data_IF_966360098612
#
_entry.id   IF_966360098612
#
_cell.length_a   1.000
_cell.length_b   1.000
_cell.length_c   1.000
_cell.angle_alpha   90.00
_cell.angle_beta   90.00
_cell.angle_gamma   90.00
#
_symmetry.space_group_name_H-M   'P 1'
#
loop_
_entity.id
_entity.type
_entity.pdbx_description
1 polymer ?
#
# COMPACT_ATOMS: atom_id res chain seq x y z
N UNK A 1 12.18 -21.43 24.80
CA UNK A 1 10.69 -20.70 23.85
C UNK A 1 10.40 -18.97 24.06
N UNK A 2 10.62 -18.81 25.87
CA UNK A 2 9.24 -17.42 25.90
C UNK A 2 10.44 -16.34 25.41
N UNK A 3 12.05 -16.35 25.47
CA UNK A 3 12.81 -15.51 24.94
C UNK A 3 13.00 -15.24 23.32
N UNK A 4 12.97 -16.09 23.19
CA UNK A 4 12.62 -16.73 21.44
C UNK A 4 11.44 -15.74 20.92
N UNK A 5 10.11 -15.89 21.64
CA UNK A 5 9.15 -15.34 21.24
C UNK A 5 8.97 -13.59 21.21
N UNK A 6 9.53 -13.24 22.85
CA UNK A 6 9.69 -11.96 22.63
C UNK A 6 10.83 -11.14 21.93
N UNK A 7 11.92 -11.91 21.59
CA UNK A 7 13.00 -11.43 20.66
C UNK A 7 12.10 -11.23 19.42
N UNK A 8 11.18 -12.19 19.05
CA UNK A 8 10.52 -11.91 17.64
C UNK A 8 9.90 -11.05 17.91
N UNK A 9 9.18 -10.93 18.75
CA UNK A 9 7.97 -9.30 18.93
C UNK A 9 8.54 -8.57 19.08
N UNK A 10 10.13 -8.58 19.25
CA UNK A 10 10.76 -6.87 19.14
C UNK A 10 10.97 -6.78 18.07
N UNK A 11 11.73 -7.87 17.37
CA UNK A 11 11.94 -7.68 15.92
C UNK A 11 11.09 -7.10 14.76
N UNK A 12 10.29 -7.74 14.70
CA UNK A 12 9.09 -7.98 13.64
C UNK A 12 7.41 -7.35 14.24
N UNK A 13 7.94 -6.50 15.23
CA UNK A 13 6.53 -6.10 15.91
C UNK A 13 5.37 -6.68 15.68
N UNK A 14 5.19 -7.50 15.91
CA UNK A 14 4.10 -8.84 15.94
C UNK A 14 4.04 -9.89 16.62
N UNK A 15 2.73 -10.08 17.47
CA UNK A 15 2.80 -11.17 18.36
C UNK A 15 1.65 -11.59 17.92
N UNK A 16 1.64 -13.12 17.45
CA UNK A 16 1.09 -14.10 17.34
C UNK A 16 -0.28 -14.46 19.20
N UNK A 17 -1.29 -14.54 19.09
CA UNK A 17 -2.64 -14.95 20.41
C UNK A 17 -3.37 -15.71 19.77
N UNK A 18 -3.20 -17.13 19.64
CA UNK A 18 -4.31 -18.15 18.68
C UNK A 18 -4.25 -17.79 17.96
N UNK A 19 -5.39 -18.08 16.72
CA UNK A 19 -5.85 -17.93 15.58
C UNK A 19 -5.52 -15.89 15.23
N UNK A 20 -5.14 -15.27 15.71
CA UNK A 20 -4.90 -13.89 15.56
C UNK A 20 -3.52 -13.12 15.69
N UNK A 21 -2.95 -12.02 15.00
CA UNK A 21 -1.76 -11.37 15.10
C UNK A 21 -2.14 -9.94 15.51
N UNK A 22 -1.22 -9.64 16.32
CA UNK A 22 -1.40 -7.96 16.91
C UNK A 22 -0.37 -7.29 16.93
N UNK A 23 -0.30 -6.02 16.02
CA UNK A 23 1.07 -5.58 16.20
C UNK A 23 1.06 -4.90 14.43
N UNK A 24 1.47 -3.98 14.36
CA UNK A 24 3.00 -4.16 14.72
C UNK A 24 2.98 -2.78 15.99
N UNK A 25 4.16 -3.15 16.77
CA UNK A 25 4.28 -2.30 18.64
C UNK A 25 4.16 -1.52 18.23
N UNK A 26 5.23 -1.15 17.21
CA UNK A 26 5.85 0.18 16.75
C UNK A 26 4.82 1.40 16.18
N UNK A 27 3.85 1.06 15.70
CA UNK A 27 2.75 1.52 15.54
C UNK A 27 1.77 2.52 16.34
N UNK A 28 1.88 1.43 17.32
CA UNK A 28 0.44 1.62 18.32
C UNK A 28 0.82 3.24 19.10
N UNK A 29 2.44 4.02 19.10
CA UNK A 29 1.92 5.05 19.66
C UNK A 29 2.97 6.32 18.70
N UNK A 30 2.49 6.97 18.37
CA UNK A 30 3.40 8.07 16.93
C UNK A 30 2.62 9.28 17.25
N UNK A 31 3.76 10.33 16.60
CA UNK A 31 2.82 11.98 16.41
C UNK A 31 3.56 11.96 14.99
N UNK A 32 2.77 13.40 14.57
CA UNK A 32 2.53 14.24 13.98
C UNK A 32 2.29 15.76 13.59
N UNK A 33 2.35 16.47 13.38
CA UNK A 33 2.36 17.97 13.23
C UNK A 33 0.71 18.05 13.22
N UNK A 34 -0.34 17.24 12.56
CA UNK A 34 -1.49 17.14 12.28
C UNK A 34 -2.51 16.83 13.09
N UNK A 35 -2.39 15.59 14.13
CA UNK A 35 -2.99 15.07 14.67
C UNK A 35 -2.62 14.80 16.29
N UNK A 36 -1.26 15.33 16.54
CA UNK A 36 -0.66 15.37 17.87
C UNK A 36 -0.04 13.88 17.83
N UNK A 37 -0.27 13.82 19.27
CA UNK A 37 -0.11 12.53 19.96
C UNK A 37 -1.14 11.79 18.55
N UNK A 38 -0.71 10.30 18.62
CA UNK A 38 -1.66 9.44 17.85
C UNK A 38 -1.87 8.22 18.30
N UNK A 39 -2.41 7.19 19.18
CA UNK A 39 -2.84 6.02 19.71
C UNK A 39 -3.07 5.04 18.05
N UNK A 40 -2.31 3.61 18.17
CA UNK A 40 -3.54 3.06 17.22
C UNK A 40 -3.21 1.77 17.18
N UNK A 41 -3.94 0.98 16.95
CA UNK A 41 -4.45 -0.28 17.42
C UNK A 41 -4.71 -0.91 16.43
N UNK A 42 -3.42 -2.59 16.23
CA UNK A 42 -3.21 -3.22 14.48
C UNK A 42 -4.20 -4.96 15.24
N UNK A 43 -4.69 -5.28 14.69
CA UNK A 43 -5.26 -7.23 14.67
C UNK A 43 -5.39 -7.42 13.17
N UNK A 44 -4.28 -8.45 13.29
CA UNK A 44 -4.86 -9.73 11.96
C UNK A 44 -5.29 -11.00 12.43
N UNK A 45 -5.62 -12.13 11.34
CA UNK A 45 -5.79 -13.44 11.57
C UNK A 45 -4.39 -13.78 10.62
N UNK A 46 -3.99 -14.93 11.39
CA UNK A 46 -2.50 -15.95 11.08
C UNK A 46 -3.08 -16.92 10.74
N UNK A 47 -2.42 -17.66 9.57
CA UNK A 47 -2.62 -19.34 9.10
C UNK A 47 -3.37 -20.23 9.97
N UNK A 48 -3.50 -19.52 11.30
CA UNK A 48 -4.46 -20.72 12.16
C UNK A 48 -5.59 -21.11 12.03
N UNK A 49 -6.32 -19.25 11.99
CA UNK A 49 -7.51 -19.02 11.40
C UNK A 49 -8.14 -19.42 10.15
N UNK A 50 -7.50 -19.12 9.43
CA UNK A 50 -7.39 -19.79 7.68
C UNK A 50 -5.78 -19.83 6.79
N UNK A 51 -5.95 -20.24 6.02
CA UNK A 51 -4.65 -20.59 5.39
C UNK A 51 -4.63 -19.67 4.36
N UNK A 52 -6.04 -19.72 3.70
CA UNK A 52 -6.05 -18.83 2.71
C UNK A 52 -6.68 -17.37 2.49
N UNK A 53 -7.43 -17.05 3.44
CA UNK A 53 -7.91 -15.88 4.20
C UNK A 53 -7.31 -15.53 5.05
N UNK A 54 -7.11 -14.26 4.75
CA UNK A 54 -6.32 -13.11 5.31
C UNK A 54 -7.20 -12.05 6.09
N UNK A 55 -7.21 -11.61 7.12
CA UNK A 55 -8.39 -10.19 7.52
C UNK A 55 -7.16 -9.35 8.28
N UNK A 56 -6.61 -8.35 8.19
CA UNK A 56 -6.24 -7.25 8.76
C UNK A 56 -7.27 -5.93 9.24
N UNK A 57 -7.01 -5.01 10.13
CA UNK A 57 -7.47 -3.90 10.45
C UNK A 57 -6.83 -2.93 11.55
N UNK A 58 -6.95 -2.02 11.45
CA UNK A 58 -6.48 -1.12 12.65
C UNK A 58 -7.61 -0.30 13.02
N UNK A 59 -7.54 0.64 13.79
CA UNK A 59 -7.99 1.44 14.21
C UNK A 59 -6.90 2.68 15.58
N UNK A 60 -6.93 4.26 14.52
CA UNK A 60 -6.09 4.89 15.26
C UNK A 60 -6.88 6.14 15.62
N UNK A 61 -6.49 6.82 16.67
CA UNK A 61 -7.11 8.07 17.37
C UNK A 61 -6.09 8.96 17.46
N UNK A 62 -6.40 10.45 16.77
CA UNK A 62 -5.61 11.52 16.90
C UNK A 62 -5.95 12.66 18.15
N UNK A 63 -5.16 12.51 18.88
CA UNK A 63 -5.29 13.33 20.15
C UNK A 63 -5.36 14.88 19.75
N UNK A 64 -4.91 15.40 18.24
CA UNK A 64 -4.87 16.96 18.29
C UNK A 64 -6.24 17.24 17.04
N UNK A 65 -6.01 16.41 16.50
CA UNK A 65 -7.48 16.63 15.24
C UNK A 65 -8.35 15.82 15.79
N UNK A 66 -8.82 15.14 16.83
CA UNK A 66 -9.78 14.94 17.49
C UNK A 66 -10.59 13.53 16.69
N UNK A 67 -9.97 12.83 15.89
CA UNK A 67 -10.60 11.93 15.26
C UNK A 67 -10.19 10.56 14.68
N UNK A 68 -11.13 9.59 14.34
CA UNK A 68 -10.70 8.38 13.93
C UNK A 68 -10.08 7.98 12.75
N UNK A 69 -9.23 7.03 12.74
CA UNK A 69 -8.86 7.04 11.53
C UNK A 69 -8.59 5.37 11.57
N UNK A 70 -9.13 4.47 10.25
CA UNK A 70 -9.25 2.96 9.99
C UNK A 70 -8.76 2.49 8.89
N UNK A 71 -8.31 1.67 8.89
CA UNK A 71 -7.87 0.53 7.58
C UNK A 71 -8.93 -0.84 8.09
N UNK A 72 -9.44 -1.42 6.82
CA UNK A 72 -10.11 -2.81 6.99
C UNK A 72 -9.15 -3.27 5.53
N UNK A 73 -8.65 -4.61 5.74
CA UNK A 73 -7.81 -5.42 4.80
C UNK A 73 -8.85 -6.78 4.60
N UNK A 74 -8.90 -7.12 3.15
CA UNK A 74 -9.03 -8.34 3.24
C UNK A 74 -8.12 -9.27 2.18
N UNK A 75 -7.54 -10.52 2.24
CA UNK A 75 -7.18 -11.07 0.93
C UNK A 75 -7.19 -12.64 0.95
N UNK A 76 -8.10 -13.26 -0.06
CA UNK A 76 -7.96 -14.55 -0.45
C UNK A 76 -7.55 -15.19 -1.39
N UNK A 77 -7.16 -16.28 -1.29
CA UNK A 77 -5.74 -16.90 -1.84
C UNK A 77 -6.64 -17.84 -2.78
N UNK A 78 -7.01 -17.95 -3.50
CA UNK A 78 -7.25 -18.72 -4.69
C UNK A 78 -6.65 -20.10 -5.11
N UNK A 79 -5.24 -19.76 -5.15
CA UNK A 79 -4.26 -20.59 -5.98
C UNK A 79 -2.97 -20.01 -5.24
N UNK A 80 -1.92 -21.19 -4.86
CA UNK A 80 -0.42 -20.87 -4.54
C UNK A 80 0.18 -20.90 -5.55
N UNK A 81 0.20 -21.88 -6.55
CA UNK A 81 0.79 -21.99 -7.51
C UNK A 81 0.11 -22.84 -8.42
N UNK A 82 -0.12 -22.25 -9.99
CA UNK A 82 -0.14 -20.76 -10.20
C UNK A 82 -0.76 -19.65 -9.05
N UNK A 83 -0.02 -18.54 -8.64
CA UNK A 83 -0.64 -17.69 -7.53
C UNK A 83 -1.94 -16.77 -8.27
N UNK A 84 -3.30 -16.77 -7.47
CA UNK A 84 -4.34 -16.02 -7.94
C UNK A 84 -4.80 -15.79 -6.23
N UNK A 85 -5.12 -14.40 -6.03
CA UNK A 85 -6.10 -13.50 -4.97
C UNK A 85 -6.46 -13.04 -5.79
N UNK A 86 -7.60 -12.64 -4.62
CA UNK A 86 -8.60 -11.03 -4.31
C UNK A 86 -8.21 -10.28 -3.21
N UNK A 87 -7.79 -8.89 -3.30
CA UNK A 87 -7.52 -8.63 -2.12
C UNK A 87 -8.60 -7.13 -2.36
N UNK A 88 -8.92 -7.07 -0.93
CA UNK A 88 -10.40 -5.79 -0.82
C UNK A 88 -9.52 -5.00 0.42
N UNK A 89 -9.59 -3.81 0.22
CA UNK A 89 -9.20 -3.09 1.55
C UNK A 89 -10.26 -1.66 1.88
N UNK A 90 -10.71 -0.99 2.54
CA UNK A 90 -10.89 0.47 2.67
C UNK A 90 -10.16 1.01 4.16
N UNK A 91 -9.49 2.34 3.72
CA UNK A 91 -8.88 3.15 4.39
C UNK A 91 -9.36 4.36 4.73
N UNK A 92 -8.92 4.96 5.61
CA UNK A 92 -9.47 6.34 5.91
C UNK A 92 -8.56 6.95 7.32
N UNK A 93 -7.56 7.22 6.41
CA UNK A 93 -6.02 7.89 6.86
C UNK A 93 -5.30 9.26 6.58
N UNK A 94 -4.56 9.81 7.11
CA UNK A 94 -3.59 10.98 6.19
C UNK A 94 -2.81 10.06 5.80
N UNK A 95 -2.92 10.91 4.65
CA UNK A 95 -1.70 11.31 3.43
C UNK A 95 -0.57 12.49 3.51
N UNK A 96 0.24 11.79 3.23
CA UNK A 96 1.47 13.04 3.50
C UNK A 96 1.66 13.78 2.33
N UNK A 97 1.64 12.96 0.91
CA UNK A 97 1.75 13.22 -0.28
C UNK A 97 2.71 12.70 -0.90
N UNK A 98 3.73 12.43 0.35
CA UNK A 98 5.24 12.04 -0.22
C UNK A 98 5.67 10.46 -0.96
N UNK A 99 4.98 9.54 -0.81
CA UNK A 99 4.53 8.54 -1.42
C UNK A 99 4.45 8.74 -2.92
N UNK A 100 5.06 8.45 -3.90
CA UNK A 100 4.88 7.83 -5.13
C UNK A 100 3.79 6.80 -4.84
N UNK A 101 2.88 6.45 -5.93
CA UNK A 101 1.48 5.59 -5.59
C UNK A 101 1.52 4.03 -4.85
N UNK A 102 3.01 3.48 -5.58
CA UNK A 102 3.01 2.24 -5.91
C UNK A 102 3.97 1.37 -5.14
N UNK A 103 5.02 1.67 -4.68
CA UNK A 103 6.24 0.95 -4.21
C UNK A 103 6.84 0.93 -2.49
N UNK A 104 6.09 1.76 -2.20
CA UNK A 104 6.91 2.13 -0.44
C UNK A 104 5.47 1.66 0.23
N UNK A 105 5.58 0.09 0.88
CA UNK A 105 5.81 -0.20 2.05
C UNK A 105 5.55 0.77 2.92
N UNK A 106 4.92 1.53 3.79
CA UNK A 106 4.53 2.73 4.97
C UNK A 106 5.41 2.38 5.96
N UNK A 107 5.74 1.16 5.70
CA UNK A 107 6.66 0.56 7.56
C UNK A 107 7.70 0.73 7.66
N UNK A 108 8.58 1.57 6.63
CA UNK A 108 10.06 1.63 7.29
C UNK A 108 10.28 2.85 8.19
N UNK A 109 10.60 2.88 9.53
CA UNK A 109 11.08 3.61 10.62
C UNK A 109 12.06 4.78 10.40
N UNK A 110 12.87 3.88 9.38
CA UNK A 110 13.70 4.46 9.01
C UNK A 110 13.23 6.27 8.03
N UNK A 111 12.73 6.20 7.45
CA UNK A 111 11.78 6.93 6.33
C UNK A 111 11.17 8.14 7.50
N UNK A 112 10.76 7.93 8.89
CA UNK A 112 10.40 9.11 9.84
C UNK A 112 11.86 9.61 10.54
N UNK A 113 13.28 9.06 10.78
CA UNK A 113 14.04 9.67 10.55
C UNK A 113 14.98 10.95 9.99
N UNK A 114 15.06 10.47 8.95
CA UNK A 114 15.63 11.56 7.89
C UNK A 114 14.49 12.51 7.20
N UNK A 115 13.49 13.14 7.64
CA UNK A 115 12.94 14.23 7.39
C UNK A 115 14.15 15.35 7.15
N UNK A 116 14.04 16.24 6.27
CA UNK A 116 14.72 17.46 6.00
C UNK A 116 14.24 18.35 7.18
N UNK A 117 14.32 19.37 7.77
CA UNK A 117 13.96 19.93 8.90
C UNK A 117 13.43 21.48 8.21
N UNK A 118 12.09 22.32 7.84
CA UNK A 118 11.89 23.12 7.47
C UNK A 118 11.14 22.93 6.35
N UNK A 119 10.76 22.00 6.05
CA UNK A 119 9.57 21.67 4.60
C UNK A 119 8.72 21.19 5.57
N UNK A 120 7.49 22.17 4.67
CA UNK A 120 5.84 22.19 5.19
C UNK A 120 5.48 21.12 4.83
N UNK A 121 4.98 20.29 5.46
CA UNK A 121 3.87 18.84 5.21
C UNK A 121 3.11 19.19 4.84
N UNK A 122 2.17 18.81 3.74
CA UNK A 122 1.61 18.99 2.95
C UNK A 122 0.16 17.58 3.55
N UNK A 123 -0.63 17.82 4.51
CA UNK A 123 -1.32 16.51 4.87
C UNK A 123 -3.14 16.71 4.28
N UNK A 124 -3.28 15.36 3.72
CA UNK A 124 -4.48 15.09 2.81
C UNK A 124 -5.32 13.72 3.72
N UNK A 125 -6.28 14.54 4.16
CA UNK A 125 -7.46 13.20 4.16
C UNK A 125 -7.69 12.22 3.38
N UNK A 126 -7.72 11.26 3.18
CA UNK A 126 -8.05 10.27 2.24
C UNK A 126 -9.29 9.63 2.71
N UNK A 127 -10.01 9.13 1.80
CA UNK A 127 -10.70 7.72 2.28
C UNK A 127 -10.47 6.95 0.59
N UNK A 128 -10.34 5.79 0.41
CA UNK A 128 -9.71 4.50 0.09
C UNK A 128 -10.63 3.57 0.18
N UNK A 129 -11.44 3.06 -1.02
CA UNK A 129 -11.85 2.02 -1.42
C UNK A 129 -10.71 1.58 -2.54
N UNK A 130 -10.56 -0.04 -2.37
CA UNK A 130 -9.62 -0.38 -3.45
C UNK A 130 -10.17 -2.29 -2.89
N UNK A 131 -10.04 -2.90 -4.76
CA UNK A 131 -10.27 -3.64 -5.22
C UNK A 131 -9.38 -4.43 -6.00
N UNK A 132 -8.29 -5.17 -5.81
CA UNK A 132 -7.33 -5.87 -6.59
C UNK A 132 -7.40 -7.82 -6.69
N UNK A 133 -7.43 -7.72 -7.92
CA UNK A 133 -7.06 -9.47 -7.96
C UNK A 133 -6.36 -9.49 -9.21
N UNK A 134 -5.26 -10.41 -8.81
CA UNK A 134 -4.24 -11.36 -9.23
C UNK A 134 -4.09 -12.58 -9.59
N UNK A 135 -3.66 -12.80 -10.92
CA UNK A 135 -3.64 -13.68 -11.66
C UNK A 135 -1.85 -14.17 -12.32
N UNK A 136 -1.09 -15.19 -11.98
CA UNK A 136 -0.31 -15.74 -12.33
C UNK A 136 -0.95 -16.80 -13.14
N UNK A 137 -0.35 -17.04 -14.59
CA UNK A 137 -0.81 -17.98 -15.82
C UNK A 137 -0.01 -18.64 -15.52
N UNK A 138 1.36 -18.68 -15.99
CA UNK A 138 2.87 -19.41 -16.27
C UNK A 138 3.48 -18.86 -15.20
N UNK A 139 4.51 -19.55 -14.58
CA UNK A 139 6.00 -18.94 -13.85
C UNK A 139 6.55 -17.30 -14.57
N UNK A 140 6.16 -16.61 -14.25
CA UNK A 140 6.94 -15.23 -14.37
C UNK A 140 5.98 -14.51 -15.35
N UNK A 141 4.48 -14.68 -16.00
CA UNK A 141 3.40 -14.06 -16.86
C UNK A 141 2.59 -14.09 -15.69
N UNK A 142 2.21 -12.82 -14.93
CA UNK A 142 1.47 -12.25 -13.92
C UNK A 142 0.63 -10.97 -14.69
N UNK A 143 -1.20 -11.02 -14.43
CA UNK A 143 -1.95 -9.75 -14.17
C UNK A 143 -2.51 -9.15 -12.96
N UNK A 144 -2.01 -7.94 -12.74
CA UNK A 144 -3.10 -7.27 -11.73
C UNK A 144 -4.30 -6.67 -12.45
N UNK A 145 -5.40 -6.70 -11.62
CA UNK A 145 -6.56 -5.70 -12.10
C UNK A 145 -7.11 -5.30 -10.92
N UNK A 146 -7.23 -3.66 -10.69
CA UNK A 146 -7.44 -2.42 -9.88
C UNK A 146 -8.65 -2.17 -10.24
N UNK A 147 -9.26 -1.79 -9.07
CA UNK A 147 -10.52 -0.54 -9.25
C UNK A 147 -10.25 0.42 -7.65
N UNK A 148 -10.08 1.50 -8.30
CA UNK A 148 -9.76 2.25 -6.64
C UNK A 148 -10.21 3.69 -6.65
N UNK A 149 -11.17 3.51 -5.68
CA UNK A 149 -12.24 4.31 -5.94
C UNK A 149 -10.83 5.99 -4.68
N UNK A 150 -10.89 6.69 -4.66
CA UNK A 150 -10.07 7.78 -3.81
C UNK A 150 -10.93 8.67 -3.59
N UNK A 151 -11.51 9.19 -2.00
CA UNK A 151 -11.90 10.56 -2.10
C UNK A 151 -10.96 11.73 -1.30
N UNK A 152 -10.43 12.78 -1.27
CA UNK A 152 -8.97 13.45 -1.01
C UNK A 152 -9.67 14.49 0.17
N UNK A 153 -9.40 15.14 1.06
CA UNK A 153 -9.87 16.21 1.60
C UNK A 153 -8.28 16.96 2.16
N UNK A 154 -8.31 17.82 1.66
CA UNK A 154 -6.78 18.85 1.97
C UNK A 154 -6.96 19.61 2.93
N UNK A 155 -5.50 19.16 4.11
CA UNK A 155 -5.90 19.99 5.57
C UNK A 155 -4.83 20.45 5.19
N UNK A 156 -3.62 20.98 6.06
CA UNK A 156 -2.75 21.96 6.27
C UNK A 156 -1.77 22.25 5.30
N UNK A 157 -1.43 23.20 4.90
CA UNK A 157 -0.65 23.55 3.78
C UNK A 157 -1.09 23.51 2.62
N UNK A 158 -1.89 22.99 2.21
CA UNK A 158 -2.99 22.95 0.88
C UNK A 158 -3.94 23.97 1.04
N UNK A 159 -4.37 24.14 -0.21
CA UNK A 159 -5.50 24.84 -0.50
C UNK A 159 -6.61 24.28 -0.01
N UNK A 160 -7.38 25.36 0.53
CA UNK A 160 -8.60 24.61 0.86
C UNK A 160 -9.67 23.92 0.10
N UNK A 161 -10.51 23.10 0.81
CA UNK A 161 -11.39 22.51 -0.18
C UNK A 161 -12.36 23.22 -1.18
N UNK A 162 -12.66 24.32 -0.61
CA UNK A 162 -13.64 25.53 -1.53
C UNK A 162 -13.20 26.16 -3.01
N UNK A 163 -11.57 25.47 -2.96
CA UNK A 163 -11.21 25.87 -4.42
C UNK A 163 -11.32 24.95 -5.39
N UNK A 164 -11.85 23.95 -4.94
CA UNK A 164 -11.72 22.70 -5.92
C UNK A 164 -13.53 22.15 -6.13
N UNK A 165 -14.07 23.56 -5.61
CA UNK A 165 -15.29 23.68 -6.35
C UNK A 165 -15.89 23.90 -7.30
N UNK A 166 -16.46 22.49 -8.66
CA UNK A 166 -17.26 22.91 -9.51
C UNK A 166 -17.89 24.48 -10.28
N UNK A 167 -17.53 25.01 -10.71
CA UNK A 167 -18.64 26.28 -11.64
C UNK A 167 -20.01 26.03 -10.97
N UNK A 168 -20.82 24.97 -11.10
CA UNK A 168 -22.14 24.27 -10.25
C UNK A 168 -22.32 24.18 -9.38
N UNK A 169 -21.12 24.90 -8.32
CA UNK A 169 -21.30 25.50 -6.36
C UNK A 169 -21.59 23.86 -5.99
N UNK A 170 -21.89 22.68 -6.55
CA UNK A 170 -21.95 21.40 -6.14
C UNK A 170 -20.86 20.54 -5.29
N UNK A 171 -19.67 21.32 -4.78
CA UNK A 171 -18.79 21.09 -4.16
C UNK A 171 -17.97 19.31 -4.13
N UNK A 172 -17.70 18.96 -5.23
CA UNK A 172 -17.12 17.43 -5.75
C UNK A 172 -15.82 17.39 -5.66
N UNK A 173 -15.58 18.22 -4.77
CA UNK A 173 -13.86 18.19 -4.68
C UNK A 173 -13.37 16.80 -4.83
N UNK A 174 -12.20 16.65 -5.51
CA UNK A 174 -11.62 15.65 -5.35
C UNK A 174 -11.93 13.88 -4.95
N UNK A 175 -12.75 13.57 -5.95
CA UNK A 175 -13.03 12.26 -5.53
C UNK A 175 -12.39 11.99 -7.45
N UNK A 176 -11.72 10.46 -7.32
CA UNK A 176 -11.18 10.26 -7.77
C UNK A 176 -11.69 8.47 -8.08
N UNK A 177 -12.04 7.79 -9.21
CA UNK A 177 -12.55 6.57 -9.83
C UNK A 177 -11.67 6.24 -10.90
N UNK A 178 -10.26 5.30 -10.39
CA UNK A 178 -9.88 4.22 -11.55
C UNK A 178 -9.54 2.80 -11.47
N UNK A 179 -9.42 2.46 -12.61
CA UNK A 179 -9.56 1.26 -12.93
C UNK A 179 -7.93 1.34 -13.59
N UNK A 180 -7.22 -0.03 -12.79
CA UNK A 180 -6.10 -0.14 -13.66
C UNK A 180 -5.95 -1.53 -14.06
N UNK A 181 -4.82 -1.86 -14.98
CA UNK A 181 -4.18 -3.13 -15.44
C UNK A 181 -2.94 -3.19 -15.43
N UNK A 182 -2.54 -3.59 -14.67
CA UNK A 182 -0.61 -4.37 -14.94
C UNK A 182 -0.39 -5.52 -15.35
N UNK A 183 0.90 -5.90 -15.91
CA UNK A 183 0.74 -6.66 -16.81
C UNK A 183 2.53 -7.05 -16.44
N UNK A 184 2.84 -7.69 -15.85
CA UNK A 184 4.57 -8.36 -15.67
C UNK A 184 4.66 -9.15 -16.09
N UNK A 185 5.96 -9.57 -16.48
CA UNK A 185 6.84 -10.75 -17.23
C UNK A 185 8.02 -10.36 -16.47
N UNK A 186 8.17 -11.64 -16.06
CA UNK A 186 9.43 -11.94 -14.68
C UNK A 186 10.00 -13.32 -15.06
N UNK A 187 10.61 -13.86 -16.37
CA UNK A 187 11.22 -15.34 -16.68
C UNK A 187 12.11 -15.52 -14.75
N UNK A 188 11.76 -16.59 -14.80
CA UNK A 188 12.71 -17.64 -13.59
C UNK A 188 12.57 -16.59 -12.29
N UNK A 189 11.97 -16.06 -11.99
CA UNK A 189 12.01 -14.96 -10.36
C UNK A 189 12.23 -16.01 -9.31
N UNK A 190 12.96 -15.97 -8.53
CA UNK A 190 13.21 -16.21 -7.51
C UNK A 190 12.15 -15.72 -6.08
N UNK A 191 11.55 -16.39 -5.53
CA UNK A 191 10.49 -15.79 -4.56
C UNK A 191 10.97 -16.35 -3.02
N UNK A 192 10.62 -15.40 -2.04
CA UNK A 192 10.38 -15.68 -0.68
C UNK A 192 8.81 -15.67 -0.31
N UNK A 193 8.25 -16.88 0.07
CA UNK A 193 7.03 -16.83 0.67
C UNK A 193 6.51 -17.26 2.10
N UNK A 194 5.91 -16.09 2.32
CA UNK A 194 5.15 -16.38 3.52
C UNK A 194 3.96 -17.13 3.44
N UNK A 195 3.23 -17.18 4.53
CA UNK A 195 1.68 -17.95 4.18
C UNK A 195 0.76 -16.83 3.18
N UNK A 196 0.90 -15.33 3.56
CA UNK A 196 0.38 -14.54 2.58
C UNK A 196 0.54 -14.16 1.49
N UNK A 197 1.89 -13.31 1.70
CA UNK A 197 2.60 -12.64 1.12
C UNK A 197 4.15 -13.17 0.19
N UNK A 198 4.21 -13.28 -1.19
CA UNK A 198 5.07 -13.56 -1.64
C UNK A 198 6.63 -12.21 -2.60
N UNK A 199 7.54 -12.46 -1.88
CA UNK A 199 8.71 -10.75 -2.34
C UNK A 199 9.30 -11.62 -2.88
N UNK A 200 9.55 -10.10 -3.63
CA UNK A 200 10.58 -11.01 -5.15
C UNK A 200 12.18 -11.15 -4.56
N UNK A 201 12.89 -12.12 -4.68
CA UNK A 201 14.69 -12.31 -4.60
C UNK A 201 15.04 -11.87 -5.60
N UNK A 202 14.59 -11.38 -7.30
CA UNK A 202 15.11 -10.78 -8.32
C UNK A 202 14.64 -12.23 -9.11
N UNK A 203 14.81 -11.74 -10.41
CA UNK A 203 15.73 -12.72 -11.70
C UNK A 203 17.24 -12.54 -12.28
N UNK A 204 17.27 -13.98 -12.69
CA UNK A 204 18.40 -13.49 -13.45
C UNK A 204 18.49 -12.88 -15.19
N UNK A 205 16.68 -12.30 -15.30
CA UNK A 205 16.59 -11.86 -16.16
C UNK A 205 15.96 -10.86 -16.37
N UNK A 206 15.49 -9.56 -17.33
CA UNK A 206 15.03 -8.23 -17.11
C UNK A 206 13.66 -9.00 -16.84
N UNK A 207 12.80 -7.98 -16.13
CA UNK A 207 11.51 -8.39 -15.73
C UNK A 207 11.31 -6.82 -16.18
N UNK A 208 9.96 -7.07 -17.05
CA UNK A 208 9.28 -6.40 -18.13
C UNK A 208 7.65 -5.76 -17.26
N UNK A 209 7.58 -5.06 -17.18
CA UNK A 209 6.20 -4.00 -16.45
C UNK A 209 5.15 -3.33 -17.36
N UNK A 210 4.28 -3.42 -17.40
CA UNK A 210 3.22 -2.82 -18.52
C UNK A 210 2.35 -2.08 -17.86
N UNK A 211 1.75 -0.77 -17.05
CA UNK A 211 0.75 -0.33 -16.29
C UNK A 211 -0.48 0.63 -17.53
N UNK A 212 -1.08 -0.19 -17.22
CA UNK A 212 -2.77 1.00 -17.80
C UNK A 212 -3.09 1.41 -16.93
N UNK A 213 -3.44 2.17 -16.51
CA UNK A 213 -4.78 3.28 -15.71
C UNK A 213 -5.29 3.95 -16.33
N UNK A 214 -6.66 4.24 -15.89
CA UNK A 214 -7.49 5.27 -16.57
C UNK A 214 -8.67 5.43 -15.76
N UNK A 215 -8.63 6.62 -15.23
CA UNK A 215 -9.67 7.98 -14.50
C UNK A 215 -11.12 7.86 -14.92
N UNK A 216 -12.29 7.36 -14.34
CA UNK A 216 -13.89 7.26 -15.32
C UNK A 216 -14.31 7.92 -14.67
N UNK A 217 -14.82 9.44 -15.54
CA UNK A 217 -15.45 10.12 -15.15
C UNK A 217 -17.08 9.31 -14.63
N UNK A 218 -17.93 10.13 -13.49
CA UNK A 218 -19.54 9.90 -13.44
C UNK A 218 -19.19 8.75 -12.81
N UNK A 219 -18.13 7.57 -12.27
CA UNK A 219 -18.12 6.68 -11.77
C UNK A 219 -18.02 7.15 -9.98
N UNK A 220 -18.74 6.58 -9.15
CA UNK A 220 -18.60 6.67 -7.31
C UNK A 220 -18.36 8.60 -7.22
N UNK A 221 -18.93 9.59 -8.22
CA UNK A 221 -18.48 10.81 -8.24
C UNK A 221 -17.28 11.71 -8.41
N UNK A 222 -16.81 10.34 -9.16
CA UNK A 222 -15.66 10.47 -9.55
C UNK A 222 -15.44 11.71 -10.94
N UNK A 223 -14.63 12.70 -10.85
CA UNK A 223 -14.60 14.29 -11.31
C UNK A 223 -13.23 14.16 -12.53
N UNK A 224 -12.55 13.40 -12.83
CA UNK A 224 -11.43 13.48 -13.53
C UNK A 224 -11.71 12.13 -14.78
N UNK A 225 -11.05 12.58 -16.02
CA UNK A 225 -11.18 11.52 -16.72
C UNK A 225 -9.39 11.56 -17.23
N UNK A 226 -8.39 10.33 -17.42
CA UNK A 226 -7.59 10.75 -17.79
C UNK A 226 -7.12 9.06 -18.17
N UNK A 227 -5.58 9.09 -18.86
CA UNK A 227 -5.26 8.00 -19.09
C UNK A 227 -3.47 7.86 -18.95
N UNK A 228 -3.04 6.88 -17.62
CA UNK A 228 -2.08 7.02 -17.77
C UNK A 228 -1.74 5.62 -18.02
N UNK A 229 0.16 5.95 -18.63
CA UNK A 229 0.46 4.45 -19.31
C UNK A 229 1.94 3.95 -18.67
N UNK A 230 2.34 3.32 -18.16
CA UNK A 230 3.50 3.37 -17.60
C UNK A 230 3.97 1.84 -18.21
N UNK A 231 5.69 1.89 -18.78
CA UNK A 231 6.57 1.10 -19.20
C UNK A 231 7.50 1.17 -18.28
N UNK A 232 8.17 -0.38 -17.97
CA UNK A 232 10.03 -0.28 -17.00
C UNK A 232 10.07 -1.47 -17.54
N UNK A 233 11.68 -1.85 -17.44
CA UNK A 233 12.37 -2.75 -17.71
C UNK A 233 13.47 -2.60 -16.58
N UNK A 234 13.33 -3.90 -15.18
CA UNK A 234 14.53 -3.45 -14.58
C UNK A 234 15.48 -5.01 -14.48
N UNK A 235 16.35 -4.70 -14.23
CA UNK A 235 17.42 -5.86 -14.57
C UNK A 235 18.76 -5.76 -13.19
N UNK A 236 19.01 -6.67 -12.64
CA UNK A 236 20.47 -7.02 -12.03
C UNK A 236 21.62 -7.34 -13.00
N UNK A 237 22.81 -7.17 -13.86
CA UNK A 237 23.57 -6.68 -14.23
C UNK A 237 25.21 -7.20 -13.24
N UNK A 238 25.54 -8.74 -13.03
CA UNK A 238 26.38 -8.71 -12.19
C UNK A 238 28.24 -8.10 -13.07
N UNK A 239 28.92 -7.31 -12.82
CA UNK A 239 29.88 -6.85 -12.88
C UNK A 239 31.21 -7.51 -12.29
N UNK A 240 31.28 -8.54 -12.42
CA UNK A 240 32.56 -9.02 -11.61
C UNK A 240 33.99 -8.09 -12.09
N UNK A 241 34.89 -7.80 -11.27
CA UNK A 241 34.63 -8.14 -9.79
C UNK A 241 34.01 -7.29 -9.31
N UNK A 242 33.52 -6.16 -9.47
CA UNK A 242 33.02 -4.84 -9.12
C UNK A 242 32.09 -5.14 -8.22
N UNK A 243 31.04 -6.15 -8.71
CA UNK A 243 29.37 -6.12 -7.54
C UNK A 243 28.28 -6.52 -8.83
N UNK A 244 27.51 -5.74 -8.27
CA UNK A 244 26.26 -5.93 -9.23
C UNK A 244 25.61 -4.42 -9.48
N UNK A 245 25.35 -4.32 -11.03
CA UNK A 245 24.58 -3.11 -10.96
C UNK A 245 22.92 -3.61 -11.34
N UNK A 246 22.46 -2.67 -10.51
CA UNK A 246 20.96 -2.70 -10.51
C UNK A 246 20.51 -1.14 -11.78
N UNK A 247 19.45 -1.77 -12.84
CA UNK A 247 19.25 -0.38 -13.20
C UNK A 247 17.31 -0.97 -13.90
N UNK A 248 16.68 0.37 -13.49
CA UNK A 248 15.38 0.26 -13.92
C UNK A 248 15.32 1.74 -14.68
N UNK A 249 15.09 1.63 -16.30
CA UNK A 249 14.02 1.87 -16.79
C UNK A 249 12.43 2.50 -17.59
N UNK A 250 12.04 3.48 -17.16
CA UNK A 250 11.01 3.87 -17.24
C UNK A 250 10.69 4.88 -18.20
#
# INVERSE_FOLDING_TARGET
KRYVSTINFLATGYKNVGNYEIGPWFNWATANAWEGFRMRFDLGTNPKFNKDLFLHGYLAYGFGDQQFKYKLEGKYLFSRSPRSYIHASYTKDLDNGQVYYDEISTDNIFALAIRKQGIPIKFMQIQEAKLEYFKEWTPGLSATITATQKNFDPLQNLPPKSLFIDNDGKGQALHNFEMGLRLRFAYNEQFFETNFNRYSLGSSFPILELQYARGLPNVFNSNYSYDRLYASVSDYMKIAPYGSLYYNVF
#
